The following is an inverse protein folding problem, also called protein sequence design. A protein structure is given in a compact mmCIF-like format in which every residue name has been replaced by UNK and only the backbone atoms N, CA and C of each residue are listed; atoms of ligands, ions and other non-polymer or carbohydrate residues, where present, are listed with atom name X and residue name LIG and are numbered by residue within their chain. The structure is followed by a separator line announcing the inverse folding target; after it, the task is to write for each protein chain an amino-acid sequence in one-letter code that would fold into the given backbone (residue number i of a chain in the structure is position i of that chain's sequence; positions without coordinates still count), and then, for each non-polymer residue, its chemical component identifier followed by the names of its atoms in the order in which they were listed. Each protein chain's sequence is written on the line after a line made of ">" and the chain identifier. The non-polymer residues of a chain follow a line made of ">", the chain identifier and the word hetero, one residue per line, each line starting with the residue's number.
data_IF_396393609296
#
_entry.id   IF_396393609296
#
_cell.length_a   1.000
_cell.length_b   1.000
_cell.length_c   1.000
_cell.angle_alpha   90.00
_cell.angle_beta   90.00
_cell.angle_gamma   90.00
#
_symmetry.space_group_name_H-M   'P 1'
#
loop_
_entity.id
_entity.type
_entity.pdbx_description
1 polymer ?
#
# COMPACT_ATOMS: atom_id res chain seq x y z
N UNK A 1 28.58 23.71 40.41
CA UNK A 1 27.94 22.51 39.67
C UNK A 1 28.83 22.04 38.31
N UNK A 2 29.60 20.85 38.22
CA UNK A 2 30.91 20.49 37.09
C UNK A 2 29.97 19.62 36.71
N UNK A 3 29.30 20.17 35.49
CA UNK A 3 28.13 19.65 33.73
C UNK A 3 28.58 18.90 33.31
N UNK A 4 29.75 17.72 33.25
CA UNK A 4 30.76 17.06 32.32
C UNK A 4 29.93 15.70 32.04
N UNK A 5 29.32 15.29 32.65
CA UNK A 5 28.58 13.63 32.71
C UNK A 5 26.97 13.26 32.55
N UNK A 6 25.99 14.45 33.38
CA UNK A 6 24.76 14.11 33.72
C UNK A 6 24.43 13.43 32.37
N UNK A 7 25.12 14.01 31.05
CA UNK A 7 25.00 14.69 29.37
C UNK A 7 26.15 14.13 28.62
N UNK A 8 26.42 12.12 29.35
CA UNK A 8 27.09 11.33 28.43
C UNK A 8 28.46 11.95 28.49
N UNK A 9 28.93 13.13 28.11
CA UNK A 9 30.16 13.58 27.98
C UNK A 9 30.51 13.32 26.24
N UNK A 10 31.05 14.26 25.70
CA UNK A 10 31.27 14.47 24.32
C UNK A 10 31.50 13.37 23.16
N UNK A 11 32.32 12.40 23.80
CA UNK A 11 32.34 11.12 23.01
C UNK A 11 31.02 10.23 22.89
N UNK A 12 30.27 9.95 23.99
CA UNK A 12 29.07 9.58 24.08
C UNK A 12 27.89 10.25 23.29
N UNK A 13 27.82 11.57 23.02
CA UNK A 13 26.88 12.29 22.70
C UNK A 13 27.33 12.10 20.81
N UNK A 14 28.71 11.97 20.52
CA UNK A 14 29.11 11.57 19.37
C UNK A 14 28.69 10.20 18.74
N UNK A 15 28.55 9.69 20.01
CA UNK A 15 28.08 7.42 19.51
C UNK A 15 26.77 7.69 19.11
N UNK A 16 26.00 8.55 20.07
CA UNK A 16 24.49 8.17 19.95
C UNK A 16 24.32 9.38 18.72
N UNK A 17 24.93 10.02 18.00
CA UNK A 17 24.51 10.98 17.22
C UNK A 17 24.81 10.09 15.75
N UNK A 18 25.88 9.32 15.93
CA UNK A 18 25.93 8.11 15.12
C UNK A 18 25.62 7.29 14.18
N UNK A 19 24.70 6.78 15.69
CA UNK A 19 24.00 5.56 15.24
C UNK A 19 22.41 6.05 15.29
N UNK A 20 21.95 7.54 15.57
CA UNK A 20 20.78 7.79 15.28
C UNK A 20 21.03 8.53 13.31
N UNK A 21 22.50 8.45 12.92
CA UNK A 21 22.66 8.78 11.31
C UNK A 21 22.68 6.90 10.41
N UNK A 22 23.71 6.33 11.43
CA UNK A 22 23.72 5.00 10.81
C UNK A 22 23.28 4.18 10.36
N UNK A 23 22.32 3.94 11.75
CA UNK A 23 20.66 2.92 12.14
C UNK A 23 20.18 3.04 10.82
N UNK A 24 19.43 4.20 10.12
CA UNK A 24 18.17 4.76 9.30
C UNK A 24 18.90 4.40 7.94
N UNK A 25 19.97 4.94 7.81
CA UNK A 25 21.03 4.96 6.55
C UNK A 25 21.02 3.24 6.15
N UNK A 26 22.10 2.50 7.01
CA UNK A 26 21.82 1.27 6.74
C UNK A 26 20.85 0.43 6.52
N UNK A 27 19.95 0.60 7.64
CA UNK A 27 18.83 -0.24 7.22
C UNK A 27 17.86 0.22 6.12
N UNK A 28 18.01 1.34 5.10
CA UNK A 28 17.42 2.04 3.96
C UNK A 28 18.34 1.55 3.23
N UNK A 29 19.97 1.36 3.17
CA UNK A 29 20.93 0.62 2.13
C UNK A 29 20.24 -0.67 1.68
N UNK A 30 20.43 -1.33 3.34
CA UNK A 30 20.39 -3.16 3.74
C UNK A 30 19.09 -3.19 2.92
N UNK A 31 18.09 -2.55 3.04
CA UNK A 31 16.47 -3.52 2.53
C UNK A 31 16.21 -2.67 1.14
N UNK A 32 16.27 -1.41 0.75
CA UNK A 32 15.69 -0.54 -0.56
C UNK A 32 16.92 -1.10 -1.39
N UNK A 33 18.46 -1.24 -1.28
CA UNK A 33 19.24 -1.75 -2.25
C UNK A 33 19.21 -3.41 -2.98
N UNK A 34 18.39 -4.40 -1.92
CA UNK A 34 18.09 -5.86 -1.69
C UNK A 34 16.93 -5.69 -2.33
N UNK A 35 16.23 -5.99 -3.81
CA UNK A 35 14.89 -6.16 -4.10
C UNK A 35 14.30 -7.42 -3.46
N UNK A 36 14.94 -8.44 -3.19
CA UNK A 36 14.37 -9.34 -2.63
C UNK A 36 14.09 -9.15 -1.06
N UNK A 37 14.66 -8.64 -0.66
CA UNK A 37 14.58 -7.99 0.66
C UNK A 37 13.48 -7.14 0.85
N UNK A 38 13.30 -6.04 -0.05
CA UNK A 38 12.74 -4.96 -0.07
C UNK A 38 10.83 -5.76 -0.33
N UNK A 39 10.81 -6.99 -1.32
CA UNK A 39 9.81 -7.38 -1.81
C UNK A 39 9.43 -8.20 -0.39
N UNK A 40 9.91 -8.64 0.41
CA UNK A 40 9.70 -9.77 1.46
C UNK A 40 9.07 -8.54 2.66
N UNK A 41 9.39 -7.60 2.99
CA UNK A 41 8.80 -6.64 3.49
C UNK A 41 7.67 -5.85 3.28
N UNK A 42 7.41 -6.00 1.87
CA UNK A 42 6.33 -5.05 1.69
C UNK A 42 5.07 -6.44 1.20
N UNK A 43 5.47 -7.30 1.17
CA UNK A 43 4.31 -8.52 1.01
C UNK A 43 4.25 -9.15 2.39
N UNK A 44 4.76 -8.72 3.39
CA UNK A 44 4.45 -9.03 5.08
C UNK A 44 3.91 -7.96 5.44
N UNK A 45 3.26 -7.23 4.96
CA UNK A 45 2.06 -5.82 5.11
C UNK A 45 1.45 -5.62 4.19
N UNK A 46 0.68 -6.34 3.99
CA UNK A 46 -0.81 -6.39 2.44
C UNK A 46 -1.81 -5.04 3.33
N UNK A 47 -0.67 -3.91 2.54
CA UNK A 47 -1.63 -2.64 2.80
C UNK A 47 -2.96 -2.57 1.75
N UNK A 48 -2.62 -3.24 0.82
CA UNK A 48 -4.50 -3.29 0.14
C UNK A 48 -4.94 -4.73 -0.50
N UNK A 49 -6.07 -4.63 0.35
CA UNK A 49 -7.21 -5.75 -0.06
C UNK A 49 -8.00 -5.16 -1.43
N UNK A 50 -7.26 -5.58 -2.58
CA UNK A 50 -8.72 -5.59 -3.43
C UNK A 50 -9.82 -5.57 -3.26
N UNK A 51 -11.26 -5.79 -3.18
CA UNK A 51 -12.44 -6.06 -2.96
C UNK A 51 -12.64 -7.03 -4.36
N UNK A 52 -12.97 -8.55 -4.16
CA UNK A 52 -13.25 -9.16 -5.34
C UNK A 52 -14.10 -8.62 -6.13
N UNK A 53 -12.53 -8.83 -7.35
CA UNK A 53 -13.79 -8.33 -9.12
C UNK A 53 -15.13 -8.49 -9.04
N UNK A 54 -15.78 -7.82 -9.30
CA UNK A 54 -17.14 -7.73 -9.48
C UNK A 54 -16.97 -8.30 -10.43
N UNK A 55 -18.66 -8.70 -10.82
CA UNK A 55 -19.23 -9.19 -12.33
C UNK A 55 -18.60 -8.62 -13.42
N UNK A 56 -18.10 -9.41 -14.38
CA UNK A 56 -17.72 -8.44 -15.93
C UNK A 56 -18.97 -7.93 -16.28
N UNK A 57 -18.59 -6.55 -16.76
CA UNK A 57 -20.17 -6.01 -17.16
C UNK A 57 -20.45 -6.80 -18.10
N UNK A 58 -21.90 -6.83 -18.09
CA UNK A 58 -22.71 -7.46 -19.46
C UNK A 58 -21.84 -7.32 -21.36
N UNK A 59 -22.15 -8.02 -22.04
CA UNK A 59 -21.85 -7.33 -23.18
C UNK A 59 -22.56 -6.34 -23.61
N UNK A 60 -22.07 -5.99 -24.90
CA UNK A 60 -22.66 -4.75 -25.70
C UNK A 60 -24.19 -5.60 -26.34
N UNK A 61 -24.11 -6.92 -26.87
CA UNK A 61 -24.90 -7.90 -27.55
C UNK A 61 -26.41 -7.79 -26.32
N UNK A 62 -25.79 -8.50 -25.12
CA UNK A 62 -26.67 -8.96 -23.81
C UNK A 62 -27.34 -7.05 -23.46
N UNK A 63 -26.56 -6.51 -23.52
CA UNK A 63 -27.47 -5.08 -23.41
C UNK A 63 -28.22 -4.90 -24.66
N UNK A 64 -28.04 -5.09 -25.52
CA UNK A 64 -29.23 -4.65 -27.04
C UNK A 64 -30.45 -5.67 -26.52
N UNK A 65 -29.96 -6.87 -26.11
CA UNK A 65 -31.28 -8.00 -25.98
C UNK A 65 -32.14 -7.38 -24.99
N UNK A 66 -31.44 -6.82 -23.72
CA UNK A 66 -32.27 -6.42 -22.65
C UNK A 66 -33.44 -5.33 -22.74
N UNK A 67 -32.82 -4.52 -23.68
CA UNK A 67 -33.22 -2.63 -24.19
C UNK A 67 -34.61 -3.49 -24.92
N UNK A 68 -34.45 -4.15 -26.00
CA UNK A 68 -35.17 -4.56 -26.90
C UNK A 68 -36.04 -5.40 -26.16
N UNK A 69 -36.07 -6.44 -24.94
CA UNK A 69 -36.90 -7.18 -23.96
C UNK A 69 -38.06 -6.00 -23.15
N UNK A 70 -36.69 -4.83 -22.69
CA UNK A 70 -37.72 -4.30 -22.25
C UNK A 70 -38.83 -3.16 -22.63
N UNK A 71 -38.51 -2.66 -23.75
CA UNK A 71 -39.76 -1.82 -25.18
C UNK A 71 -40.48 -2.64 -25.16
N UNK A 72 -40.67 -4.17 -25.47
CA UNK A 72 -41.64 -4.76 -25.49
C UNK A 72 -42.38 -5.52 -24.27
N UNK A 73 -41.95 -5.26 -23.08
CA UNK A 73 -42.50 -5.53 -21.83
C UNK A 73 -43.49 -4.53 -21.34
N UNK A 74 -42.69 -3.19 -21.66
CA UNK A 74 -44.01 -1.75 -21.40
C UNK A 74 -44.58 -1.59 -22.63
N UNK A 75 -44.67 -2.20 -23.75
CA UNK A 75 -45.97 -2.13 -24.69
C UNK A 75 -47.04 -3.54 -24.05
N UNK A 76 -46.86 -4.51 -23.59
CA UNK A 76 -47.75 -5.43 -23.40
C UNK A 76 -48.22 -5.29 -22.12
N UNK A 77 -47.72 -4.18 -21.04
CA UNK A 77 -48.33 -3.90 -19.89
C UNK A 77 -49.59 -2.48 -19.72
N UNK A 78 -49.53 -1.84 -21.71
CA UNK A 78 -50.50 -0.65 -21.78
C UNK A 78 -51.50 -1.69 -22.48
N UNK A 79 -51.53 -2.78 -22.80
CA UNK A 79 -52.72 -3.52 -23.24
C UNK A 79 -53.10 -4.29 -22.44
#
# INVERSE_FOLDING_TARGET
>A
MNRSLRNGGAALEAFKFACYLAVPIGMTVFVAYNPTMLNKVIQNRKYVVYPPEGPRPPSNEELWEKLGKRSQDNGSAAK
#
